data_IF_774412967640
#
_entry.id   IF_774412967640
#
_cell.length_a   1.000
_cell.length_b   1.000
_cell.length_c   1.000
_cell.angle_alpha   90.00
_cell.angle_beta   90.00
_cell.angle_gamma   90.00
#
_symmetry.space_group_name_H-M   'P 1'
#
loop_
_entity.id
_entity.type
_entity.pdbx_description
1 polymer ?
#
# COMPACT_ATOMS: atom_id res chain seq x y z
N UNK A 1 -4.81 -23.62 -4.87
CA UNK A 1 -4.19 -21.93 -4.86
C UNK A 1 -2.98 -21.75 -4.80
N UNK A 2 -2.42 -20.91 -5.24
CA UNK A 2 -0.94 -20.12 -5.90
C UNK A 2 -0.64 -19.57 -3.92
N UNK A 3 -1.04 -19.76 -2.83
CA UNK A 3 -0.40 -19.42 -1.40
C UNK A 3 -1.29 -20.81 -0.89
N UNK A 4 -0.28 -21.10 0.34
CA UNK A 4 -0.66 -22.20 1.25
C UNK A 4 -1.50 -21.82 2.43
N UNK A 5 -1.93 -20.38 2.43
CA UNK A 5 -2.55 -19.68 3.45
C UNK A 5 -2.67 -18.38 3.23
N UNK A 6 -3.73 -17.42 3.65
CA UNK A 6 -4.23 -16.22 3.22
C UNK A 6 -3.26 -15.37 3.97
N UNK A 7 -2.38 -14.20 3.39
CA UNK A 7 -1.45 -13.54 4.40
C UNK A 7 -1.86 -12.61 4.58
N UNK A 8 -1.58 -11.62 5.79
CA UNK A 8 -2.04 -10.89 7.05
C UNK A 8 -1.94 -9.66 5.95
N UNK A 9 -0.54 -9.14 4.63
CA UNK A 9 -0.30 -8.37 4.05
C UNK A 9 0.11 -8.65 3.20
N UNK A 10 -0.17 -8.22 1.74
CA UNK A 10 0.41 -8.07 0.40
C UNK A 10 1.09 -6.72 0.13
N UNK A 11 2.30 -6.95 -0.43
CA UNK A 11 2.84 -5.52 -0.74
C UNK A 11 3.28 -5.60 -2.24
N UNK A 12 2.88 -4.86 -3.18
CA UNK A 12 3.65 -5.15 -4.44
C UNK A 12 4.38 -3.39 -4.77
N UNK A 13 5.20 -4.01 -5.51
CA UNK A 13 6.08 -3.25 -6.18
C UNK A 13 6.65 -2.74 -7.48
N UNK A 14 6.24 -1.37 -8.20
CA UNK A 14 6.23 -1.03 -9.77
C UNK A 14 4.78 -1.00 -10.02
N UNK A 15 4.96 -0.84 -11.60
CA UNK A 15 3.53 -0.37 -12.08
C UNK A 15 2.45 0.46 -11.79
N UNK A 16 3.00 1.33 -11.17
CA UNK A 16 2.45 2.69 -10.27
C UNK A 16 2.62 3.95 -10.95
N UNK A 17 2.97 4.34 -11.69
CA UNK A 17 3.69 5.64 -12.81
C UNK A 17 2.21 5.49 -13.71
N UNK A 18 2.51 6.67 -14.29
CA UNK A 18 1.72 7.08 -15.80
C UNK A 18 2.07 6.13 -16.83
N UNK A 19 2.66 5.42 -17.28
CA UNK A 19 3.01 4.51 -18.17
C UNK A 19 1.60 3.76 -18.50
N UNK A 20 1.45 3.22 -19.68
CA UNK A 20 0.18 2.93 -20.25
C UNK A 20 0.68 1.64 -19.88
N UNK A 21 1.72 1.00 -19.62
CA UNK A 21 1.88 -0.55 -19.11
C UNK A 21 1.82 -0.71 -17.37
N UNK A 22 1.62 0.63 -16.68
CA UNK A 22 1.27 0.80 -15.52
C UNK A 22 -0.13 0.36 -14.64
N UNK A 23 -0.07 -1.15 -14.64
CA UNK A 23 -1.88 -1.46 -13.98
C UNK A 23 -1.65 -1.84 -13.07
N UNK A 24 -1.06 -2.04 -12.17
CA UNK A 24 -0.81 -1.99 -10.40
C UNK A 24 -1.73 -1.81 -9.86
N UNK A 25 -2.43 -0.67 -10.19
CA UNK A 25 -3.67 0.53 -9.73
C UNK A 25 -4.82 -0.15 -9.65
N UNK A 26 -4.89 -0.50 -11.28
CA UNK A 26 -5.87 -1.02 -11.80
C UNK A 26 -6.57 -2.47 -11.17
N UNK A 27 -5.81 -3.41 -11.20
CA UNK A 27 -5.57 -4.61 -10.71
C UNK A 27 -6.09 -4.65 -9.24
N UNK A 28 -5.19 -4.03 -8.51
CA UNK A 28 -5.76 -3.95 -6.65
C UNK A 28 -6.52 -3.24 -6.55
N UNK A 29 -7.30 -2.07 -7.49
CA UNK A 29 -8.44 -1.75 -7.19
C UNK A 29 -9.74 -2.62 -7.27
N UNK A 30 -9.67 -3.39 -8.37
CA UNK A 30 -10.55 -4.39 -8.67
C UNK A 30 -10.74 -5.59 -7.91
N UNK A 31 -10.01 -5.51 -6.64
CA UNK A 31 -9.77 -6.50 -5.49
C UNK A 31 -10.15 -5.89 -4.07
N UNK A 32 -10.57 -4.81 -4.21
CA UNK A 32 -9.90 -4.07 -2.52
C UNK A 32 -12.12 -4.01 -2.18
N UNK A 33 -12.29 -4.28 -1.11
CA UNK A 33 -13.25 -3.95 -0.24
C UNK A 33 -13.69 -3.22 0.19
N UNK A 34 -12.15 -2.49 0.73
CA UNK A 34 -12.02 -0.81 1.50
C UNK A 34 -10.82 -0.76 1.20
N UNK A 35 -10.85 1.13 0.78
CA UNK A 35 -10.03 1.71 0.52
C UNK A 35 -9.16 2.49 1.57
N UNK A 36 -7.92 2.35 2.07
CA UNK A 36 -7.52 3.21 2.66
C UNK A 36 -6.41 4.37 1.82
N UNK A 37 -7.68 5.42 1.57
CA UNK A 37 -6.39 6.23 0.59
C UNK A 37 -5.29 7.19 1.75
N UNK A 38 -5.44 7.64 2.84
CA UNK A 38 -4.31 8.13 3.46
C UNK A 38 -3.23 7.23 3.48
N UNK A 39 -3.26 5.79 3.84
CA UNK A 39 -1.56 5.45 3.63
C UNK A 39 -1.02 5.76 2.16
N UNK A 40 -2.01 5.80 1.05
CA UNK A 40 -1.13 5.44 -0.28
C UNK A 40 -0.83 7.31 -0.30
N UNK A 41 -1.22 7.83 0.35
CA UNK A 41 -1.29 9.99 0.82
C UNK A 41 0.04 9.78 1.47
N UNK A 42 0.30 9.63 2.53
CA UNK A 42 1.16 9.58 3.24
C UNK A 42 2.98 8.85 2.64
N UNK A 43 2.21 7.54 2.07
CA UNK A 43 3.68 7.38 0.64
C UNK A 43 3.95 8.18 -0.40
N UNK A 44 2.96 8.73 -0.67
CA UNK A 44 3.44 9.88 -1.96
C UNK A 44 4.20 11.33 -1.33
N UNK A 45 3.58 11.33 0.14
CA UNK A 45 3.88 12.52 0.46
C UNK A 45 5.48 12.67 1.28
N UNK A 46 6.02 11.18 1.97
CA UNK A 46 7.28 10.97 2.22
C UNK A 46 8.30 10.88 1.02
N UNK A 47 7.50 10.38 0.38
CA UNK A 47 8.60 10.48 -0.96
C UNK A 47 8.65 12.08 -1.92
N UNK A 48 7.76 12.83 -2.06
CA UNK A 48 7.58 13.47 -2.36
C UNK A 48 8.24 14.90 -1.91
N UNK A 49 8.68 14.85 -0.82
CA UNK A 49 10.10 15.51 -0.06
C UNK A 49 11.46 15.37 -0.81
N UNK A 50 11.91 14.38 -1.18
CA UNK A 50 12.97 13.91 -1.83
C UNK A 50 13.06 13.95 -3.13
N UNK A 51 12.01 13.69 -3.63
CA UNK A 51 11.53 13.58 -5.12
C UNK A 51 10.49 13.85 -5.95
N UNK A 52 9.97 15.23 -6.34
CA UNK A 52 8.73 15.38 -6.39
C UNK A 52 8.02 14.63 -7.54
N UNK A 53 8.79 13.86 -8.08
CA UNK A 53 8.01 13.03 -9.27
C UNK A 53 7.11 11.97 -8.43
N UNK A 54 7.59 11.40 -7.44
CA UNK A 54 6.45 10.72 -6.76
C UNK A 54 5.00 10.57 -6.31
N UNK A 55 4.64 12.66 -6.38
CA UNK A 55 3.61 12.84 -6.56
C UNK A 55 2.57 12.08 -7.47
N UNK A 56 3.23 11.56 -8.99
CA UNK A 56 3.08 11.17 -10.21
C UNK A 56 2.16 9.37 -9.53
N UNK A 57 2.75 9.11 -9.19
CA UNK A 57 2.55 7.73 -8.11
C UNK A 57 0.93 7.05 -8.08
N UNK A 58 -0.10 6.16 -8.62
CA UNK A 58 -0.80 6.01 -8.46
C UNK A 58 -1.36 5.01 -7.65
N UNK A 59 0.09 4.62 -6.72
CA UNK A 59 -0.24 3.60 -5.79
C UNK A 59 -1.11 3.82 -4.99
N UNK A 60 -1.56 2.71 -4.75
CA UNK A 60 -3.44 2.32 -3.77
C UNK A 60 -2.69 1.58 -2.68
N UNK A 61 -3.76 1.89 -1.37
CA UNK A 61 -3.51 1.13 -0.65
C UNK A 61 -5.31 0.80 0.40
N UNK A 62 -5.70 -0.55 0.82
CA UNK A 62 -6.95 -0.99 0.92
C UNK A 62 -6.60 -2.41 1.68
N UNK A 63 -8.00 -2.66 1.84
CA UNK A 63 -8.43 -4.32 2.58
C UNK A 63 -9.12 -5.02 1.62
N UNK A 64 -8.68 -6.27 1.46
CA UNK A 64 -9.32 -7.31 0.95
C UNK A 64 -9.74 -8.79 1.18
N UNK A 65 -10.50 -9.07 1.88
CA UNK A 65 -10.98 -10.48 2.61
C UNK A 65 -9.77 -10.47 3.64
N UNK A 66 -9.95 -9.42 4.87
CA UNK A 66 -9.15 -9.61 5.80
C UNK A 66 -7.43 -8.82 5.62
N UNK A 67 -7.24 -8.95 4.50
CA UNK A 67 -5.71 -8.78 4.10
C UNK A 67 -5.28 -7.40 3.36
N UNK A 68 -4.30 -6.80 4.74
CA UNK A 68 -3.84 -5.30 3.42
C UNK A 68 -3.18 -5.48 2.43
N UNK A 69 -3.47 -4.62 1.58
CA UNK A 69 -2.90 -4.84 0.33
C UNK A 69 -2.52 -2.93 0.36
N UNK A 70 -0.95 -2.90 -0.44
CA UNK A 70 0.07 -1.99 -0.27
C UNK A 70 0.37 -1.86 -1.61
N UNK A 71 0.31 -0.84 -2.83
CA UNK A 71 1.58 -0.66 -3.25
C UNK A 71 2.68 0.25 -3.50
N UNK A 72 3.89 -0.12 -3.57
CA UNK A 72 4.69 0.56 -3.76
C UNK A 72 5.13 1.17 -4.92
N UNK A 73 5.79 2.12 -5.13
CA UNK A 73 6.55 2.81 -6.07
C UNK A 73 7.77 1.66 -6.92
N UNK A 74 8.18 1.36 -8.35
CA UNK A 74 8.76 0.59 -8.15
C UNK A 74 10.77 0.60 -8.28
N UNK A 75 10.72 2.12 -7.46
CA UNK A 75 12.46 2.74 -7.57
C UNK A 75 12.33 2.02 -6.16
N UNK A 76 14.10 1.83 -5.77
CA UNK A 76 14.66 1.30 -4.26
C UNK A 76 14.20 2.49 -3.60
N UNK A 77 14.43 3.69 -3.56
CA UNK A 77 13.76 5.16 -2.54
C UNK A 77 12.46 4.74 -2.78
N UNK A 78 11.72 4.68 -3.51
CA UNK A 78 10.02 4.51 -2.82
C UNK A 78 9.19 3.46 -2.31
N UNK A 79 10.13 2.30 -2.77
CA UNK A 79 10.21 1.09 -1.71
C UNK A 79 10.45 1.52 -0.02
N UNK A 80 11.62 1.90 -0.21
CA UNK A 80 12.06 2.11 1.58
C UNK A 80 11.25 3.40 1.79
N UNK A 81 10.87 4.67 1.67
CA UNK A 81 9.98 5.46 2.00
C UNK A 81 8.61 4.80 1.90
N UNK A 82 7.72 4.38 1.42
CA UNK A 82 6.77 2.85 1.55
C UNK A 82 6.90 2.77 2.90
N UNK A 83 7.88 1.72 2.89
CA UNK A 83 8.50 0.47 4.04
C UNK A 83 8.26 1.73 5.18
N UNK A 84 8.88 2.52 5.05
CA UNK A 84 8.75 3.41 6.42
C UNK A 84 7.81 3.79 6.72
N UNK A 85 6.77 4.43 6.28
CA UNK A 85 5.08 4.68 6.03
C UNK A 85 4.81 3.79 6.52
N UNK A 86 5.03 2.45 6.51
CA UNK A 86 4.35 0.85 6.74
C UNK A 86 4.69 0.43 8.42
N UNK A 87 5.90 0.46 8.70
CA UNK A 87 6.43 0.40 10.02
C UNK A 87 5.72 1.07 10.92
N UNK A 88 5.27 2.22 10.29
CA UNK A 88 4.63 2.81 11.83
C UNK A 88 2.87 3.04 12.04
N UNK A 89 2.58 2.23 10.49
CA UNK A 89 0.86 2.36 10.77
C UNK A 89 0.52 0.18 11.07
N UNK A 90 1.37 -0.58 10.13
CA UNK A 90 0.69 -1.93 10.23
C UNK A 90 0.17 -2.04 11.71
N UNK A 91 1.18 -2.22 12.43
CA UNK A 91 1.04 -2.49 13.54
C UNK A 91 -0.15 -3.06 14.13
N UNK A 92 -0.36 -1.53 14.24
CA UNK A 92 -1.80 -1.60 14.54
C UNK A 92 -3.07 -1.14 14.03
N UNK A 93 -2.87 -1.32 12.65
CA UNK A 93 -4.15 -1.91 11.54
C UNK A 93 -4.57 -3.36 11.45
N UNK A 94 -3.50 -4.16 11.57
CA UNK A 94 -3.16 -5.51 12.03
C UNK A 94 -4.28 -5.98 12.94
N UNK A 95 -3.85 -5.20 14.47
CA UNK A 95 -4.50 -5.52 15.48
C UNK A 95 -5.89 -5.46 15.17
N UNK A 96 -6.01 -4.14 14.65
CA UNK A 96 -7.77 -3.76 14.51
C UNK A 96 -8.56 -5.02 13.62
N UNK A 97 -7.51 -4.86 12.57
CA UNK A 97 -8.45 -6.17 11.50
C UNK A 97 -8.75 -7.33 12.42
N UNK A 98 -7.81 -8.06 13.36
CA UNK A 98 -7.64 -9.06 14.46
C UNK A 98 -8.92 -9.16 14.89
N UNK A 99 -9.83 -7.75 15.79
CA UNK A 99 -10.60 -7.52 16.24
C UNK A 99 -10.21 -7.38 17.87
N UNK A 100 -8.84 -6.75 17.53
CA UNK A 100 -8.22 -5.67 18.62
C UNK A 100 -8.67 -4.68 18.94
N UNK A 101 -8.95 -4.22 19.99
CA UNK A 101 -9.26 -3.14 20.84
C UNK A 101 -8.62 -1.50 20.67
N UNK A 102 -9.76 -0.53 20.51
CA UNK A 102 -9.47 0.60 20.54
C UNK A 102 -8.38 1.53 21.08
N UNK A 103 -7.01 1.03 21.93
CA UNK A 103 -6.35 1.70 22.74
C UNK A 103 -4.95 3.00 22.25
N UNK A 104 -5.82 4.03 21.78
CA UNK A 104 -4.75 5.09 20.98
C UNK A 104 -4.65 6.42 21.90
#
# INVERSE_FOLDING_TARGET
AALASTPAVVITTGGTGPSPSDRTPEAVAAVLDVELPGIAEAIRARGRDAVPTAALSRGLAGIADGTVIVTLPGSRGGVRDGLAVLDDLLPHLLDQLAGGDHDA
#
